data_IF_984114013064
#
_entry.id   IF_984114013064
#
_cell.length_a   1.000
_cell.length_b   1.000
_cell.length_c   1.000
_cell.angle_alpha   90.00
_cell.angle_beta   90.00
_cell.angle_gamma   90.00
#
_symmetry.space_group_name_H-M   'P 1'
#
loop_
_entity.id
_entity.type
_entity.pdbx_description
1 polymer ?
#
# COMPACT_ATOMS: atom_id res chain seq x y z
N UNK A 1 -41.57 -44.57 0.35
CA UNK A 1 -40.60 -44.32 0.69
C UNK A 1 -39.21 -43.58 0.03
N UNK A 2 -38.83 -42.50 0.91
CA UNK A 2 -38.01 -41.63 0.46
C UNK A 2 -37.42 -40.90 1.73
N UNK A 3 -37.01 -41.45 2.60
CA UNK A 3 -36.43 -40.77 3.39
C UNK A 3 -34.81 -40.76 3.07
N UNK A 4 -34.09 -39.45 2.91
CA UNK A 4 -32.82 -39.07 3.36
C UNK A 4 -32.91 -37.53 3.98
N UNK A 5 -32.89 -37.48 5.45
CA UNK A 5 -32.57 -36.40 6.35
C UNK A 5 -30.87 -35.83 6.48
N UNK A 6 -30.29 -34.78 5.26
CA UNK A 6 -29.33 -34.09 5.66
C UNK A 6 -29.16 -33.68 7.06
N UNK A 7 -28.24 -34.92 8.26
CA UNK A 7 -27.84 -33.91 8.97
C UNK A 7 -26.82 -33.01 8.84
N UNK A 8 -27.58 -31.57 9.21
CA UNK A 8 -26.77 -30.48 9.56
C UNK A 8 -25.82 -30.62 10.82
N UNK A 9 -24.38 -30.62 10.05
CA UNK A 9 -23.26 -30.59 10.77
C UNK A 9 -22.84 -29.54 11.52
N UNK A 10 -22.82 -29.68 12.65
CA UNK A 10 -22.72 -28.55 13.70
C UNK A 10 -21.65 -27.45 12.86
N UNK A 11 -21.69 -26.80 12.78
CA UNK A 11 -20.26 -25.70 12.86
C UNK A 11 -19.56 -25.61 14.17
N UNK A 12 -19.15 -26.49 14.48
CA UNK A 12 -18.31 -25.68 15.77
C UNK A 12 -17.77 -24.26 15.50
N UNK A 13 -18.06 -23.51 16.03
CA UNK A 13 -17.75 -22.10 16.36
C UNK A 13 -15.99 -22.12 17.07
N UNK A 14 -15.50 -22.36 16.10
CA UNK A 14 -14.01 -22.15 16.11
C UNK A 14 -13.92 -20.54 17.04
N UNK A 15 -13.73 -20.60 18.75
CA UNK A 15 -13.46 -18.85 19.33
C UNK A 15 -12.25 -19.81 18.93
N UNK A 16 -11.18 -18.94 17.69
CA UNK A 16 -9.85 -18.86 17.72
C UNK A 16 -9.62 -17.46 18.42
N UNK A 17 -9.27 -17.53 19.45
CA UNK A 17 -8.34 -16.89 20.48
C UNK A 17 -7.42 -16.38 19.61
N UNK A 18 -7.30 -14.75 19.46
CA UNK A 18 -6.32 -14.04 18.55
C UNK A 18 -5.29 -13.55 19.05
N UNK A 19 -4.22 -14.73 18.77
CA UNK A 19 -2.51 -14.41 19.00
C UNK A 19 -2.66 -12.72 18.99
N UNK A 20 -1.99 -12.21 20.40
CA UNK A 20 -2.17 -10.52 20.43
C UNK A 20 -0.39 -10.70 20.40
N UNK A 21 0.02 -10.72 18.82
CA UNK A 21 1.37 -10.72 18.67
C UNK A 21 1.83 -9.54 18.19
N UNK A 22 0.85 -8.13 18.70
CA UNK A 22 1.41 -6.72 18.99
C UNK A 22 2.66 -6.39 19.32
N UNK A 23 3.21 -7.00 20.20
CA UNK A 23 4.42 -6.91 20.95
C UNK A 23 5.78 -6.86 20.05
N UNK A 24 5.72 -7.85 18.95
CA UNK A 24 6.70 -7.25 17.90
C UNK A 24 6.78 -6.70 16.45
N UNK A 25 5.85 -6.84 16.17
CA UNK A 25 5.65 -5.93 14.85
C UNK A 25 4.26 -4.76 15.20
N UNK A 26 4.66 -3.77 14.16
CA UNK A 26 3.75 -2.46 14.08
C UNK A 26 3.02 -2.28 12.91
N UNK A 27 1.24 -2.25 13.18
CA UNK A 27 0.63 -2.43 11.79
C UNK A 27 1.07 -1.43 10.94
N UNK A 28 1.52 -0.18 11.69
CA UNK A 28 1.81 0.86 10.40
C UNK A 28 3.24 1.53 11.34
N UNK A 29 4.46 1.45 10.22
CA UNK A 29 5.55 2.19 10.73
C UNK A 29 5.86 2.92 10.05
N UNK A 30 6.19 4.50 10.18
CA UNK A 30 6.74 5.19 9.68
C UNK A 30 7.91 6.07 9.41
N UNK A 31 9.03 5.91 8.61
CA UNK A 31 10.34 6.75 8.82
C UNK A 31 10.42 7.97 7.89
N UNK A 32 10.68 9.22 8.30
CA UNK A 32 10.81 10.13 6.93
C UNK A 32 12.28 10.70 7.12
N UNK A 33 12.79 11.00 6.10
CA UNK A 33 14.10 11.75 6.26
C UNK A 33 14.01 12.90 4.93
N UNK A 34 14.52 13.44 4.91
CA UNK A 34 14.67 15.18 4.34
C UNK A 34 16.09 15.42 4.79
N UNK A 35 16.91 15.53 3.35
CA UNK A 35 18.16 15.93 3.70
C UNK A 35 18.76 16.35 2.39
N UNK A 36 18.82 17.57 2.03
CA UNK A 36 19.50 18.57 0.47
C UNK A 36 18.20 18.17 0.51
N UNK A 37 17.05 18.64 0.28
CA UNK A 37 15.82 18.90 -0.56
C UNK A 37 15.28 17.19 -1.26
N UNK A 38 16.05 15.92 -0.57
CA UNK A 38 15.13 14.85 -1.28
C UNK A 38 14.45 14.39 0.02
N UNK A 39 13.42 14.60 -0.45
CA UNK A 39 12.32 13.23 0.85
C UNK A 39 12.37 11.99 0.49
N UNK A 40 12.43 11.54 1.62
CA UNK A 40 12.25 9.85 1.96
C UNK A 40 11.22 9.33 2.73
N UNK A 41 10.11 8.49 2.62
CA UNK A 41 9.14 7.92 3.30
C UNK A 41 9.59 6.31 3.28
N UNK A 42 10.04 6.01 4.62
CA UNK A 42 9.96 4.47 4.62
C UNK A 42 8.37 4.10 5.18
N UNK A 43 7.93 3.44 4.91
CA UNK A 43 6.44 2.73 4.77
C UNK A 43 6.65 0.96 5.28
N UNK A 44 6.79 0.70 6.20
CA UNK A 44 6.34 -0.28 6.86
C UNK A 44 5.10 -0.93 7.29
N UNK A 45 4.37 -1.99 6.72
CA UNK A 45 3.05 -2.17 6.79
C UNK A 45 3.32 -3.90 7.07
N UNK A 46 2.47 -4.42 8.09
CA UNK A 46 2.45 -5.70 8.48
C UNK A 46 1.21 -6.25 8.43
N UNK A 47 1.19 -7.13 7.37
CA UNK A 47 0.18 -8.10 6.77
C UNK A 47 -0.11 -8.93 7.57
N UNK A 48 -0.97 -9.31 8.05
CA UNK A 48 -1.56 -10.52 9.50
C UNK A 48 -2.61 -11.44 9.08
N UNK A 49 -3.16 -11.36 7.59
CA UNK A 49 -3.85 -12.75 6.98
C UNK A 49 -3.16 -13.89 6.88
N UNK A 50 -3.73 -14.22 7.45
CA UNK A 50 -3.87 -15.98 7.62
C UNK A 50 -4.86 -16.74 8.89
N UNK A 51 -5.17 -15.96 9.76
CA UNK A 51 -5.60 -16.60 10.83
C UNK A 51 -4.63 -16.40 12.05
N UNK A 52 -4.20 -15.06 12.25
CA UNK A 52 -3.31 -15.04 13.61
C UNK A 52 -2.22 -14.67 13.41
N UNK A 53 -1.12 -15.28 12.53
CA UNK A 53 -0.05 -14.66 12.47
C UNK A 53 0.64 -13.93 11.57
N UNK A 54 1.41 -12.64 11.14
CA UNK A 54 1.73 -11.65 10.38
C UNK A 54 2.34 -12.62 9.20
N UNK A 55 1.85 -12.37 8.01
CA UNK A 55 2.45 -13.34 6.70
C UNK A 55 3.03 -12.92 5.68
N UNK A 56 3.65 -11.73 6.08
CA UNK A 56 4.51 -10.44 5.47
C UNK A 56 4.76 -9.45 5.95
N UNK A 57 6.15 -8.95 6.04
CA UNK A 57 6.25 -7.40 6.01
C UNK A 57 7.00 -6.82 4.89
N UNK A 58 5.65 -5.76 4.56
CA UNK A 58 5.55 -4.89 3.22
C UNK A 58 6.43 -3.80 3.52
N UNK A 59 7.32 -3.35 3.02
CA UNK A 59 8.25 -2.03 2.79
C UNK A 59 7.97 -1.34 2.10
N UNK A 60 7.41 -0.07 1.81
CA UNK A 60 7.86 0.65 0.76
C UNK A 60 8.69 1.64 1.42
N UNK A 61 10.07 2.17 0.08
CA UNK A 61 10.84 3.24 -0.27
C UNK A 61 10.18 4.17 -1.12
N UNK A 62 9.91 5.46 -0.64
CA UNK A 62 9.72 6.36 -1.63
C UNK A 62 10.47 7.79 -1.38
N UNK A 63 11.47 7.93 -2.65
CA UNK A 63 12.42 9.18 -2.84
C UNK A 63 11.46 10.25 -3.86
N UNK A 64 11.44 11.45 -3.12
CA UNK A 64 10.88 12.29 -3.90
C UNK A 64 12.20 13.34 -4.05
N UNK A 65 12.25 14.13 -5.59
CA UNK A 65 13.77 14.57 -5.49
C UNK A 65 13.22 15.09 -7.00
N UNK A 66 14.37 15.09 -7.79
CA UNK A 66 13.68 15.87 -9.48
C UNK A 66 13.16 14.59 -10.31
N UNK A 67 13.54 13.31 -9.32
CA UNK A 67 12.40 12.74 -9.72
C UNK A 67 12.32 11.86 -8.87
N UNK A 68 10.81 10.91 -8.84
CA UNK A 68 10.19 10.04 -7.80
C UNK A 68 10.60 8.60 -7.86
N UNK A 69 11.27 8.19 -7.11
CA UNK A 69 11.41 6.90 -7.26
C UNK A 69 11.01 6.23 -6.04
N UNK A 70 10.22 4.50 -6.22
CA UNK A 70 9.82 3.63 -5.50
C UNK A 70 10.45 2.72 -5.10
N UNK A 71 10.83 2.04 -4.12
CA UNK A 71 10.98 0.55 -3.50
C UNK A 71 9.60 0.13 -3.10
N UNK A 72 9.40 -1.35 -3.37
CA UNK A 72 8.39 -1.89 -2.92
C UNK A 72 9.16 -3.65 -2.58
N UNK A 73 9.37 -3.30 -1.43
CA UNK A 73 10.34 -5.38 -0.72
C UNK A 73 8.48 -5.75 -0.18
N UNK A 74 8.81 -7.32 -0.28
CA UNK A 74 8.38 -8.32 1.08
C UNK A 74 8.99 -8.86 1.38
N UNK A 75 9.01 -9.30 2.88
CA UNK A 75 9.82 -9.95 3.26
C UNK A 75 8.74 -11.16 4.04
N UNK A 76 9.28 -12.51 4.09
CA UNK A 76 8.51 -13.67 5.29
C UNK A 76 8.45 -13.23 6.70
N UNK A 77 8.26 -14.26 7.68
CA UNK A 77 8.52 -13.89 8.54
C UNK A 77 9.90 -14.31 9.14
N UNK A 78 10.90 -14.76 8.73
CA UNK A 78 12.04 -15.45 8.79
C UNK A 78 13.07 -14.28 8.18
N UNK A 79 12.71 -13.01 7.85
CA UNK A 79 12.85 -12.05 7.51
C UNK A 79 14.06 -11.89 6.06
N UNK A 80 13.36 -13.28 5.43
CA UNK A 80 13.40 -13.56 4.04
C UNK A 80 12.82 -12.43 2.74
N UNK A 81 13.40 -12.20 1.90
CA UNK A 81 12.80 -11.28 0.84
C UNK A 81 11.97 -12.08 -0.30
N UNK A 82 11.15 -11.99 -0.67
CA UNK A 82 9.99 -12.86 -1.08
C UNK A 82 9.88 -12.19 -2.40
N UNK A 83 9.47 -11.15 -2.56
CA UNK A 83 9.64 -9.74 -3.77
C UNK A 83 10.30 -8.72 -3.59
N UNK A 84 10.62 -8.49 -4.37
CA UNK A 84 11.09 -6.94 -4.80
C UNK A 84 10.79 -6.08 -6.23
N UNK A 85 10.43 -4.62 -6.25
CA UNK A 85 9.87 -3.92 -7.46
C UNK A 85 11.10 -2.47 -7.06
N UNK A 86 11.45 -1.95 -8.46
CA UNK A 86 11.78 -0.70 -8.17
C UNK A 86 11.40 0.36 -9.50
N UNK A 87 10.59 0.98 -9.12
CA UNK A 87 10.02 2.24 -10.31
C UNK A 87 10.81 3.57 -10.42
N UNK A 88 11.15 4.32 -11.38
CA UNK A 88 11.27 5.60 -11.31
C UNK A 88 9.64 6.45 -12.08
N UNK A 89 9.28 7.02 -11.71
CA UNK A 89 8.81 8.99 -12.54
C UNK A 89 9.18 9.88 -12.41
N UNK A 90 9.61 10.05 -13.64
CA UNK A 90 10.09 11.45 -13.84
C UNK A 90 9.24 12.81 -13.63
N UNK A 91 9.55 13.36 -12.70
CA UNK A 91 8.70 14.79 -12.70
C UNK A 91 8.63 15.36 -13.85
N UNK A 92 9.45 15.35 -14.91
CA UNK A 92 9.39 16.12 -16.40
C UNK A 92 8.09 15.42 -17.12
N UNK A 93 7.03 16.47 -17.78
CA UNK A 93 6.21 15.66 -18.07
C UNK A 93 5.04 15.15 -17.69
N UNK A 94 5.18 15.20 -16.32
CA UNK A 94 3.51 14.93 -15.33
C UNK A 94 3.27 16.29 -14.79
N UNK A 95 1.92 16.22 -15.11
CA UNK A 95 1.01 18.07 -14.65
C UNK A 95 0.43 17.22 -13.43
N UNK A 96 -0.16 15.97 -13.22
CA UNK A 96 -0.46 16.09 -11.36
C UNK A 96 -0.08 14.22 -10.96
N UNK A 97 0.14 14.29 -9.46
CA UNK A 97 -0.35 13.09 -8.69
C UNK A 97 -1.50 13.47 -8.34
N UNK A 98 -2.34 11.82 -7.99
CA UNK A 98 -3.02 11.97 -7.41
C UNK A 98 -2.99 10.92 -6.57
N UNK A 99 -3.90 10.61 -5.41
CA UNK A 99 -3.87 9.24 -4.46
C UNK A 99 -5.63 8.44 -4.88
N UNK A 100 -5.24 7.12 -4.55
CA UNK A 100 -6.37 6.86 -3.70
C UNK A 100 -6.12 5.62 -3.10
N UNK A 101 -7.11 5.84 -1.59
CA UNK A 101 -6.93 4.75 -0.66
C UNK A 101 -8.12 4.15 -0.47
N UNK A 102 -8.09 2.73 -0.63
CA UNK A 102 -8.71 2.04 -0.36
C UNK A 102 -9.03 1.05 1.06
N UNK A 103 -10.35 0.99 1.90
CA UNK A 103 -10.50 0.21 2.45
C UNK A 103 -11.70 -0.86 3.16
N UNK A 104 -11.57 -2.04 2.71
CA UNK A 104 -13.04 -2.80 3.36
C UNK A 104 -12.85 -3.59 4.48
N UNK A 105 -13.93 -3.49 5.62
CA UNK A 105 -14.05 -4.30 6.74
C UNK A 105 -14.85 -5.88 6.46
N UNK A 106 -13.72 -6.26 6.33
CA UNK A 106 -14.43 -7.84 6.28
C UNK A 106 -14.15 -8.86 7.88
N UNK A 107 -13.23 -9.77 7.67
CA UNK A 107 -12.99 -10.49 9.09
C UNK A 107 -11.85 -9.54 9.83
N UNK A 108 -11.44 -8.49 8.47
CA UNK A 108 -9.89 -7.67 9.03
C UNK A 108 -9.88 -6.42 8.25
N UNK A 109 -9.49 -5.51 8.76
CA UNK A 109 -9.04 -4.29 7.65
C UNK A 109 -8.46 -4.96 6.75
N UNK A 110 -9.19 -4.67 5.14
CA UNK A 110 -8.60 -4.67 4.17
C UNK A 110 -7.91 -3.45 3.07
N UNK A 111 -6.76 -3.41 3.38
CA UNK A 111 -6.61 -1.87 2.81
C UNK A 111 -5.32 -1.89 1.66
N UNK A 112 -5.59 -1.24 0.45
CA UNK A 112 -4.75 -0.62 -0.38
C UNK A 112 -4.60 0.91 -0.44
N UNK A 113 -3.33 1.05 -1.24
CA UNK A 113 -3.29 2.70 -1.74
C UNK A 113 -2.47 2.40 -3.53
N UNK A 114 -3.02 3.30 -4.29
CA UNK A 114 -1.78 3.94 -5.22
C UNK A 114 -1.98 5.31 -5.23
N UNK A 115 -1.11 5.88 -6.04
CA UNK A 115 -0.46 7.17 -6.60
C UNK A 115 -0.58 6.83 -8.17
N UNK A 116 -1.69 7.97 -8.67
CA UNK A 116 -1.61 8.21 -10.38
C UNK A 116 -0.78 9.30 -10.67
N UNK A 117 -0.17 9.30 -11.55
CA UNK A 117 0.63 10.67 -12.44
C UNK A 117 0.40 11.14 -13.59
N UNK A 118 -0.63 11.74 -13.84
CA UNK A 118 -1.17 12.64 -14.96
C UNK A 118 0.04 12.71 -15.67
N UNK A 119 0.04 12.60 -17.19
CA UNK A 119 1.07 13.20 -17.70
C UNK A 119 0.17 14.65 -18.34
N UNK A 120 1.14 15.75 -18.76
CA UNK A 120 0.77 16.91 -19.53
C UNK A 120 0.20 16.49 -20.77
N UNK A 121 -1.23 16.46 -20.96
CA UNK A 121 -1.80 16.12 -22.49
C UNK A 121 -2.17 17.30 -22.88
N UNK A 122 -1.54 17.14 -24.42
CA UNK A 122 -2.27 18.24 -25.47
C UNK A 122 -3.24 17.84 -26.14
N UNK A 123 -3.47 16.37 -25.77
CA UNK A 123 -4.57 15.90 -26.98
C UNK A 123 -5.35 15.07 -25.92
N UNK A 124 -6.76 14.66 -25.95
CA UNK A 124 -7.54 13.98 -25.37
C UNK A 124 -7.14 12.21 -25.62
N UNK A 125 -7.02 11.46 -24.78
CA UNK A 125 -6.66 10.39 -24.86
C UNK A 125 -7.44 9.05 -25.76
N UNK A 126 -7.00 9.06 -26.41
CA UNK A 126 -7.73 7.21 -27.30
C UNK A 126 -7.92 6.21 -26.02
N UNK A 127 -8.51 5.92 -26.15
CA UNK A 127 -9.13 5.10 -25.38
C UNK A 127 -8.35 4.13 -24.54
N UNK A 128 -7.31 3.55 -25.32
CA UNK A 128 -5.94 2.59 -24.68
C UNK A 128 -5.02 3.24 -24.13
N UNK A 129 -4.14 4.46 -24.22
CA UNK A 129 -2.77 4.89 -23.56
C UNK A 129 -3.41 5.47 -22.64
N UNK A 130 -3.29 4.83 -21.33
CA UNK A 130 -3.06 5.55 -20.24
C UNK A 130 -2.72 6.71 -19.80
N UNK A 131 -3.61 7.47 -19.72
CA UNK A 131 -3.14 9.17 -19.74
C UNK A 131 -1.90 9.24 -18.16
N UNK A 132 -2.10 7.64 -17.73
CA UNK A 132 -1.22 8.54 -16.24
C UNK A 132 -0.19 7.27 -16.28
N UNK A 133 0.88 7.50 -15.61
CA UNK A 133 1.71 6.34 -14.81
C UNK A 133 0.74 5.74 -13.25
N UNK A 134 0.85 4.46 -12.78
CA UNK A 134 0.39 3.65 -11.47
C UNK A 134 1.60 3.22 -10.80
N UNK A 135 1.48 3.69 -9.83
CA UNK A 135 2.14 3.22 -8.62
C UNK A 135 1.64 2.43 -7.34
N UNK A 136 1.44 1.48 -6.69
CA UNK A 136 0.86 1.38 -5.27
C UNK A 136 0.85 0.32 -4.90
N UNK A 137 0.33 -0.14 -3.66
CA UNK A 137 1.02 -0.88 -2.79
C UNK A 137 1.37 -2.53 -3.39
N UNK A 138 0.99 -3.30 -4.51
CA UNK A 138 1.07 -4.34 -5.41
C UNK A 138 0.13 -5.66 -4.51
N UNK A 139 -1.13 -4.72 -3.95
CA UNK A 139 -2.27 -6.23 -3.41
C UNK A 139 -2.52 -5.00 -2.20
N UNK A 140 -3.59 -5.83 -1.70
CA UNK A 140 -4.05 -5.48 -0.87
C UNK A 140 -3.19 -6.27 0.65
N UNK A 141 -3.88 -5.14 1.88
CA UNK A 141 -2.68 -5.54 3.02
C UNK A 141 -3.80 -5.79 4.00
N UNK A 142 -3.65 -7.33 4.67
CA UNK A 142 -5.02 -7.13 6.02
C UNK A 142 -4.26 -7.30 7.41
N UNK A 143 -5.46 -6.68 8.66
CA UNK A 143 -4.63 -6.47 9.47
C UNK A 143 -6.42 -6.56 10.59
N UNK A 144 -6.00 -7.22 11.59
CA UNK A 144 -7.10 -6.65 12.76
C UNK A 144 -7.25 -5.42 13.07
N UNK A 145 -6.46 -4.53 13.49
CA UNK A 145 -6.84 -3.44 13.59
C UNK A 145 -6.51 -2.27 12.11
N UNK A 146 -6.97 -1.18 12.50
CA UNK A 146 -6.83 -0.34 11.44
C UNK A 146 -5.73 0.53 11.54
N UNK A 147 -4.86 1.11 10.13
CA UNK A 147 -3.47 1.35 10.13
C UNK A 147 -4.02 2.88 10.38
N UNK A 148 -4.42 3.78 11.46
CA UNK A 148 -4.82 4.75 11.74
C UNK A 148 -3.50 5.97 10.74
N UNK A 149 -4.02 7.09 10.59
CA UNK A 149 -3.14 7.86 10.07
C UNK A 149 -2.71 7.53 8.54
N UNK A 150 -2.93 6.16 8.00
CA UNK A 150 -2.50 6.21 7.05
C UNK A 150 -3.40 7.34 5.71
N UNK A 151 -3.97 7.78 5.42
CA UNK A 151 -4.27 8.19 4.84
C UNK A 151 -4.11 9.58 4.87
N UNK A 152 -4.07 10.42 5.91
CA UNK A 152 -3.08 11.62 6.32
C UNK A 152 -1.85 11.39 5.77
N UNK A 153 -1.02 10.08 5.96
CA UNK A 153 0.36 9.64 5.27
C UNK A 153 0.07 10.08 3.66
N UNK A 154 -0.81 9.14 3.17
CA UNK A 154 -0.71 9.20 2.08
C UNK A 154 -0.88 10.40 1.50
N UNK A 155 -1.95 11.29 1.70
CA UNK A 155 -2.26 12.62 1.54
C UNK A 155 -0.60 13.40 1.54
N UNK A 156 -0.21 13.16 2.56
CA UNK A 156 1.36 14.30 2.49
C UNK A 156 1.94 13.54 2.01
N UNK A 157 2.23 12.87 1.62
CA UNK A 157 2.98 11.79 0.10
C UNK A 157 2.88 12.37 -1.19
N UNK A 158 1.53 12.60 -1.38
CA UNK A 158 0.75 13.06 -2.62
C UNK A 158 1.29 14.30 -2.81
N UNK A 159 1.01 14.89 -1.63
CA UNK A 159 1.50 16.76 -1.55
C UNK A 159 3.01 16.89 -1.77
N UNK A 160 3.77 16.54 -1.49
CA UNK A 160 5.30 16.33 -1.47
C UNK A 160 5.87 15.86 -3.00
N UNK A 161 4.75 14.73 -3.96
CA UNK A 161 5.33 14.66 -4.52
C UNK A 161 4.69 15.66 -5.92
N UNK A 162 3.50 16.34 -5.39
CA UNK A 162 3.25 17.21 -6.35
C UNK A 162 4.24 18.69 -6.75
N UNK A 163 4.29 18.80 -5.29
CA UNK A 163 5.76 20.39 -5.24
C UNK A 163 7.09 19.80 -6.06
N UNK A 164 7.35 18.44 -5.82
CA UNK A 164 8.57 18.12 -6.77
C UNK A 164 8.45 18.45 -7.93
N UNK A 165 7.29 17.73 -8.63
CA UNK A 165 6.42 18.10 -9.68
C UNK A 165 6.64 18.99 -10.52
N UNK A 166 5.66 20.29 -9.25
CA UNK A 166 5.64 21.64 -9.65
C UNK A 166 7.08 22.44 -9.86
N UNK A 167 8.23 21.64 -8.67
CA UNK A 167 9.24 22.58 -8.61
C UNK A 167 10.55 22.24 -10.03
N UNK A 168 10.09 21.43 -10.63
CA UNK A 168 10.60 20.95 -11.65
C UNK A 168 10.52 21.31 -13.16
N UNK A 169 9.39 22.26 -12.92
CA UNK A 169 8.38 22.88 -14.34
C UNK A 169 9.42 24.65 -14.14
N UNK A 170 10.00 25.02 -13.23
CA UNK A 170 10.40 26.33 -13.33
C UNK A 170 9.41 27.18 -12.18
#
# INVERSE_FOLDING_TARGET
>A
MFSKLFKRGNMETINKKAINNNSLYKNLKVRTNNVDGVIEYEVILTDTTTDGNPFAIRNYVIKISNDISFSYKIFNLNNELTFNRFEVVPCSGIEKVTSEFKCSRNYVYDYGFHFKFWHKTTEVPSVSDKAYIYWGTGGDVGNPEYPEGIEELIYQIQNDMQKAIENARG
#
